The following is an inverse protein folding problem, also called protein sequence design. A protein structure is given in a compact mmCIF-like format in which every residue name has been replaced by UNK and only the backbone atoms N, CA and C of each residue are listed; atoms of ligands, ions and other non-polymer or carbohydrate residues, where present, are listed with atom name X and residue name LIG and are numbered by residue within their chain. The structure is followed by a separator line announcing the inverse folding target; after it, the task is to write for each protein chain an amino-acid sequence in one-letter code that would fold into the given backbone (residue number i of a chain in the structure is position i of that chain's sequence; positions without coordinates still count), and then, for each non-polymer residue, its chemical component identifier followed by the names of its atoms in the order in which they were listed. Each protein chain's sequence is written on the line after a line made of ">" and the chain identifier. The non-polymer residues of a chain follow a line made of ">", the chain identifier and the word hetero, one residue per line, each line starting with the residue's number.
data_IF_879977050552
#
_entry.id   IF_879977050552
#
_cell.length_a   1.000
_cell.length_b   1.000
_cell.length_c   1.000
_cell.angle_alpha   90.00
_cell.angle_beta   90.00
_cell.angle_gamma   90.00
#
_symmetry.space_group_name_H-M   'P 1'
#
loop_
_entity.id
_entity.type
_entity.pdbx_description
1 polymer ?
#
# COMPACT_ATOMS: atom_id res chain seq x y z
N UNK A 1 0.14 -16.96 4.42
CA UNK A 1 0.06 -15.29 5.02
C UNK A 1 0.73 -14.33 3.48
N UNK A 2 0.27 -13.49 3.21
CA UNK A 2 0.38 -12.55 1.76
C UNK A 2 1.09 -13.17 0.69
N UNK A 3 0.32 -14.16 0.25
CA UNK A 3 0.45 -14.80 -1.04
C UNK A 3 1.40 -15.63 -1.32
N UNK A 4 2.62 -16.05 0.10
CA UNK A 4 3.56 -16.76 0.03
C UNK A 4 4.76 -15.44 -0.60
N UNK A 5 4.93 -14.58 -0.53
CA UNK A 5 5.96 -12.97 -0.30
C UNK A 5 5.95 -12.61 0.89
N UNK A 6 6.70 -12.48 1.27
CA UNK A 6 7.87 -11.89 2.61
C UNK A 6 7.45 -10.75 2.68
N UNK A 7 6.64 -10.57 3.53
CA UNK A 7 5.92 -8.76 4.05
C UNK A 7 6.72 -8.17 5.38
N UNK A 8 6.76 -6.41 5.57
CA UNK A 8 8.04 -5.93 6.52
C UNK A 8 6.53 -6.31 7.77
N UNK A 9 6.90 -6.44 9.23
CA UNK A 9 6.10 -6.10 10.64
C UNK A 9 5.89 -4.61 10.08
N UNK A 10 4.60 -4.73 10.86
CA UNK A 10 4.07 -2.82 11.41
C UNK A 10 4.87 -2.43 12.62
N UNK A 11 5.17 -1.16 12.21
CA UNK A 11 6.09 -0.40 13.12
C UNK A 11 5.37 0.42 14.24
N UNK A 12 6.52 -0.08 15.53
CA UNK A 12 5.83 0.86 16.68
C UNK A 12 5.39 2.15 16.54
N UNK A 13 4.53 2.77 17.04
CA UNK A 13 4.33 4.49 17.65
C UNK A 13 5.41 4.36 18.76
N UNK A 14 6.71 5.64 19.06
CA UNK A 14 7.01 5.13 20.04
C UNK A 14 6.31 5.77 21.51
N UNK A 15 5.18 6.61 21.05
CA UNK A 15 4.57 6.39 22.31
C UNK A 15 3.61 5.68 23.14
N UNK A 16 3.34 4.29 22.54
CA UNK A 16 2.40 3.40 23.50
C UNK A 16 2.98 2.27 23.07
N UNK A 17 4.24 2.44 21.99
CA UNK A 17 4.27 0.96 21.69
C UNK A 17 3.95 0.24 20.74
N UNK A 18 2.47 0.38 20.13
CA UNK A 18 2.07 -0.22 19.57
C UNK A 18 1.60 0.12 17.82
N UNK A 19 1.50 -0.34 16.84
CA UNK A 19 1.83 -0.61 15.90
C UNK A 19 0.20 -0.09 15.12
N UNK A 20 0.12 1.20 14.62
CA UNK A 20 -1.72 1.80 14.26
C UNK A 20 -1.67 2.33 13.06
N UNK A 21 -3.44 2.24 12.81
CA UNK A 21 -3.69 2.66 11.26
C UNK A 21 -3.52 4.31 11.37
N UNK A 22 -2.81 4.37 10.24
CA UNK A 22 -2.25 6.12 9.75
C UNK A 22 -3.42 6.86 9.14
N UNK A 23 -3.91 8.21 9.23
CA UNK A 23 -5.31 9.14 8.57
C UNK A 23 -4.92 8.96 7.77
N UNK A 24 -5.85 8.48 6.56
CA UNK A 24 -6.05 8.45 5.42
C UNK A 24 -5.59 9.89 4.54
N UNK A 25 -5.90 10.78 5.22
CA UNK A 25 -5.28 12.42 4.61
C UNK A 25 -3.88 12.80 4.94
N UNK A 26 -3.26 11.77 5.68
CA UNK A 26 -1.67 11.75 5.86
C UNK A 26 -1.34 10.49 5.11
N UNK A 27 -1.62 10.32 4.09
CA UNK A 27 -1.27 9.32 3.22
C UNK A 27 -1.08 9.39 1.62
N UNK A 28 -0.04 9.32 1.04
CA UNK A 28 0.23 10.06 -0.54
C UNK A 28 -0.02 8.29 -1.54
N UNK A 29 -0.87 8.08 -2.11
CA UNK A 29 -0.80 7.18 -2.76
C UNK A 29 -0.74 7.57 -4.70
N UNK A 30 -0.66 6.49 -5.03
CA UNK A 30 -0.38 6.29 -6.58
C UNK A 30 -1.01 5.36 -7.23
N UNK A 31 -1.76 5.58 -8.20
CA UNK A 31 -2.59 4.15 -8.37
C UNK A 31 -1.80 3.70 -9.63
N UNK A 32 -1.36 2.59 -10.37
CA UNK A 32 -0.76 2.41 -11.18
C UNK A 32 -1.68 1.18 -11.77
N UNK A 33 -2.27 0.99 -13.04
CA UNK A 33 -2.84 0.17 -13.92
C UNK A 33 -2.01 -1.27 -14.72
N UNK A 34 -1.94 -2.16 -13.78
CA UNK A 34 -1.36 -3.39 -13.74
C UNK A 34 -1.56 -4.40 -15.05
N UNK A 35 -3.28 -3.72 -15.52
CA UNK A 35 -4.06 -5.06 -16.50
C UNK A 35 -4.05 -4.68 -17.71
N UNK A 36 -4.28 -5.02 -18.89
CA UNK A 36 -4.87 -4.50 -20.17
C UNK A 36 -6.13 -3.80 -20.43
N UNK A 37 -6.99 -3.73 -18.88
CA UNK A 37 -8.04 -2.83 -18.96
C UNK A 37 -8.07 -1.20 -18.78
N UNK A 38 -8.30 -0.03 -19.69
CA UNK A 38 -8.47 1.34 -19.50
C UNK A 38 -9.13 1.59 -18.39
N UNK A 39 -9.09 2.47 -17.50
CA UNK A 39 -9.64 3.37 -16.82
C UNK A 39 -9.92 2.45 -15.24
N UNK A 40 -8.88 1.77 -14.63
CA UNK A 40 -9.16 0.95 -13.60
C UNK A 40 -8.28 1.84 -12.50
N UNK A 41 -7.12 2.46 -12.82
CA UNK A 41 -6.41 3.34 -12.30
C UNK A 41 -7.10 4.56 -11.64
N UNK A 42 -7.76 5.25 -12.65
CA UNK A 42 -8.75 6.36 -12.16
C UNK A 42 -9.80 5.80 -11.51
N UNK A 43 -10.14 5.00 -11.39
CA UNK A 43 -11.45 4.34 -10.68
C UNK A 43 -11.48 4.08 -9.29
N UNK A 44 -10.37 3.49 -9.28
CA UNK A 44 -9.44 3.17 -7.79
C UNK A 44 -8.88 4.48 -7.00
N UNK A 45 -8.52 5.44 -7.89
CA UNK A 45 -8.18 6.42 -7.37
C UNK A 45 -9.28 7.31 -6.82
N UNK A 46 -9.62 7.01 -7.92
CA UNK A 46 -11.42 8.29 -7.34
C UNK A 46 -11.69 8.01 -5.87
N UNK A 47 -12.00 6.35 -5.98
CA UNK A 47 -12.61 5.73 -4.38
C UNK A 47 -11.75 5.93 -3.48
N UNK A 48 -10.46 6.36 -3.28
CA UNK A 48 -9.56 6.19 -2.44
C UNK A 48 -9.07 7.80 -2.08
N UNK A 49 -9.83 8.74 -2.99
CA UNK A 49 -9.79 10.13 -2.88
C UNK A 49 -11.00 10.28 -2.23
N UNK A 50 -12.19 9.50 -2.22
CA UNK A 50 -13.28 9.94 -1.90
C UNK A 50 -13.22 9.15 -0.17
N UNK A 51 -11.99 8.04 0.38
CA UNK A 51 -11.87 8.16 1.25
C UNK A 51 -10.90 9.06 2.29
N UNK A 52 -10.81 10.11 1.67
CA UNK A 52 -9.42 11.29 1.76
C UNK A 52 -8.03 10.93 1.98
N UNK A 53 -8.02 9.99 1.13
CA UNK A 53 -6.28 9.81 0.65
C UNK A 53 -5.66 10.49 -0.13
N UNK A 54 -4.78 11.34 0.30
CA UNK A 54 -4.09 12.14 -1.14
C UNK A 54 -3.56 11.29 -2.65
N UNK A 55 -4.08 11.50 -3.85
CA UNK A 55 -4.45 10.46 -4.81
C UNK A 55 -3.28 11.48 -5.74
N UNK A 56 -2.16 11.11 -5.74
CA UNK A 56 -1.44 11.29 -7.25
C UNK A 56 -1.81 10.95 -8.70
N UNK A 57 -1.65 11.71 -9.85
CA UNK A 57 -2.10 11.16 -11.14
C UNK A 57 -2.02 9.72 -11.08
N UNK A 58 -2.76 8.83 -11.68
CA UNK A 58 -2.90 8.03 -11.95
C UNK A 58 -2.33 7.29 -13.13
N UNK A 59 -1.66 6.03 -13.12
CA UNK A 59 -0.59 5.64 -14.37
C UNK A 59 -0.56 4.59 -14.77
N UNK A 60 -0.12 4.13 -15.44
CA UNK A 60 0.17 2.44 -16.23
C UNK A 60 1.57 1.72 -15.64
N UNK A 61 1.42 0.74 -14.91
CA UNK A 61 2.39 -0.23 -14.80
C UNK A 61 3.25 -0.67 -15.98
N UNK A 62 4.49 -0.86 -15.74
CA UNK A 62 5.40 -1.59 -16.89
C UNK A 62 4.90 -2.51 -17.40
N UNK A 63 4.30 -3.64 -16.92
CA UNK A 63 3.87 -4.56 -17.46
C UNK A 63 1.77 -4.33 -17.05
N UNK A 64 0.82 -4.70 -18.16
CA UNK A 64 -0.25 -5.31 -18.01
C UNK A 64 -0.60 -6.83 -17.76
N UNK A 65 0.35 -7.00 -16.82
CA UNK A 65 0.08 -8.85 -16.75
C UNK A 65 0.32 -9.32 -15.30
N UNK A 66 0.02 -7.99 -13.69
CA UNK A 66 -0.42 -7.91 -13.02
C UNK A 66 -1.69 -8.86 -12.43
N UNK A 67 -1.44 -10.18 -11.78
CA UNK A 67 -2.59 -10.87 -11.68
C UNK A 67 -3.30 -10.16 -10.64
N UNK A 68 -2.39 -10.02 -9.06
CA UNK A 68 -2.56 -9.82 -7.68
C UNK A 68 -2.39 -8.48 -7.35
N UNK A 69 -3.47 -7.61 -6.81
CA UNK A 69 -2.91 -6.34 -6.43
C UNK A 69 -1.85 -6.19 -5.68
N UNK A 70 -0.73 -4.68 -5.81
CA UNK A 70 0.57 -4.97 -5.22
C UNK A 70 0.06 -3.67 -4.26
N UNK A 71 0.69 -3.62 -3.42
CA UNK A 71 0.77 -2.38 -2.39
C UNK A 71 2.20 -2.20 -2.47
N UNK A 72 2.85 -1.25 -3.04
CA UNK A 72 4.61 -0.94 -2.86
C UNK A 72 4.76 0.19 -2.39
N UNK A 73 5.82 -0.32 -1.20
CA UNK A 73 6.00 1.03 -1.10
C UNK A 73 7.39 0.43 -0.34
N UNK A 74 8.27 2.00 0.50
CA UNK A 74 9.17 1.86 1.28
C UNK A 74 9.32 1.58 2.93
N UNK A 75 10.67 1.13 3.09
CA UNK A 75 10.72 0.99 4.46
C UNK A 75 9.97 2.09 5.77
N UNK A 76 9.73 3.57 5.52
CA UNK A 76 9.23 4.29 5.88
C UNK A 76 8.09 5.02 6.04
N UNK A 77 7.39 3.81 5.02
CA UNK A 77 5.64 3.80 4.68
C UNK A 77 5.18 2.49 5.33
N UNK A 78 5.49 2.08 5.91
CA UNK A 78 5.21 0.60 6.27
C UNK A 78 3.54 1.16 6.93
N UNK A 79 3.18 1.35 7.99
CA UNK A 79 2.01 1.75 8.94
C UNK A 79 0.94 2.19 7.93
N UNK A 80 1.55 3.26 7.02
CA UNK A 80 0.25 3.96 5.68
C UNK A 80 0.59 2.19 5.00
N UNK A 81 1.25 1.71 4.19
CA UNK A 81 1.15 1.04 3.18
C UNK A 81 0.28 -0.32 3.98
N UNK A 82 0.08 -0.72 5.40
CA UNK A 82 -1.34 -1.70 6.04
C UNK A 82 -2.64 -0.46 5.63
N UNK A 83 -2.55 0.47 6.36
CA UNK A 83 -4.00 1.28 6.35
C UNK A 83 -4.18 0.85 4.53
N UNK A 84 -3.97 1.79 3.77
CA UNK A 84 -3.67 1.05 2.44
C UNK A 84 -4.19 -0.42 1.74
N UNK A 85 -3.77 -1.37 2.63
CA UNK A 85 -3.77 -2.37 2.13
C UNK A 85 -5.00 -3.11 2.94
N UNK A 86 -5.41 -1.88 4.11
CA UNK A 86 -6.69 -2.67 4.89
C UNK A 86 -8.17 -2.43 3.55
N UNK A 87 -8.00 -1.70 3.03
CA UNK A 87 -8.95 -1.18 2.05
C UNK A 87 -9.08 -2.36 0.65
N UNK A 88 -8.30 -3.48 0.27
CA UNK A 88 -8.72 -4.33 -0.58
C UNK A 88 -8.73 -5.73 0.57
N UNK A 89 -9.15 -6.82 -0.68
CA UNK A 89 -9.53 -7.93 -0.05
C UNK A 89 -8.29 -8.98 -0.37
N UNK A 90 -7.44 -8.43 -1.25
CA UNK A 90 -6.56 -9.59 -1.95
C UNK A 90 -5.29 -8.96 -2.28
N UNK A 91 -4.73 -7.94 -2.07
CA UNK A 91 -3.54 -7.49 -2.45
C UNK A 91 -2.39 -7.71 -1.72
N UNK A 92 -1.39 -8.06 -2.21
CA UNK A 92 -0.27 -8.30 -1.36
C UNK A 92 0.85 -7.35 -1.17
N UNK A 93 1.53 -7.16 0.10
CA UNK A 93 2.35 -5.69 0.57
C UNK A 93 3.72 -6.20 -0.24
N UNK A 94 4.19 -5.44 -0.97
CA UNK A 94 5.55 -5.63 -0.84
C UNK A 94 6.28 -4.07 -1.32
N UNK A 95 7.64 -4.67 -0.33
CA UNK A 95 8.46 -3.47 0.26
C UNK A 95 9.48 -3.71 -1.01
N UNK A 96 10.18 -2.09 -1.60
CA UNK A 96 11.37 -2.33 -2.24
C UNK A 96 11.98 -1.20 -1.29
N UNK A 97 12.82 -0.62 -2.24
CA UNK A 97 14.07 -0.07 -1.82
C UNK A 97 13.98 1.46 -1.52
N UNK A 98 12.53 2.34 -1.77
CA UNK A 98 12.97 3.65 -1.50
C UNK A 98 12.47 4.01 0.03
N UNK A 99 12.96 4.84 -0.06
CA UNK A 99 12.76 5.94 1.13
C UNK A 99 11.85 7.09 1.42
N UNK A 100 11.26 6.87 0.35
CA UNK A 100 9.86 7.98 0.81
C UNK A 100 9.20 7.55 0.78
N UNK A 101 7.53 8.56 1.48
CA UNK A 101 6.71 8.00 1.88
C UNK A 101 5.28 7.62 0.73
N UNK A 102 5.64 7.47 -0.73
CA UNK A 102 4.66 7.32 -1.55
C UNK A 102 4.40 5.71 -1.81
N UNK A 103 3.64 5.33 -1.42
CA UNK A 103 2.40 4.41 -1.98
C UNK A 103 1.75 3.65 -3.13
N UNK A 104 2.61 3.11 -3.89
CA UNK A 104 2.23 2.79 -4.86
C UNK A 104 1.04 1.45 -5.14
N UNK A 105 -0.12 1.34 -4.86
CA UNK A 105 -1.23 0.84 -6.06
C UNK A 105 -1.23 0.00 -7.03
N UNK A 106 -0.62 -0.90 -7.52
CA UNK A 106 -0.68 -1.32 -8.77
C UNK A 106 -1.82 -2.64 -8.97
N UNK A 107 -3.13 -2.26 -9.68
CA UNK A 107 -4.22 -3.02 -9.99
C UNK A 107 -3.89 -4.41 -10.24
N UNK A 108 -3.98 -5.32 -10.18
CA UNK A 108 -3.95 -6.35 -10.48
C UNK A 108 -5.67 -6.81 -10.69
N UNK A 109 -5.55 -8.08 -12.25
CA UNK A 109 -6.34 -8.45 -12.79
C UNK A 109 -8.06 -9.32 -11.58
N UNK A 110 -7.45 -9.76 -10.75
CA UNK A 110 -8.08 -10.04 -9.44
C UNK A 110 -8.76 -8.95 -8.63
N UNK A 111 -8.36 -7.79 -9.01
CA UNK A 111 -9.03 -6.77 -8.60
C UNK A 111 -10.87 -6.89 -9.26
N UNK A 112 -11.53 -6.47 -8.04
CA UNK A 112 -13.02 -6.33 -7.71
C UNK A 112 -13.09 -4.58 -7.35
N UNK A 113 -13.36 -4.66 -6.12
CA UNK A 113 -13.88 -3.71 -5.50
C UNK A 113 -12.87 -3.41 -4.69
N UNK A 114 -13.20 -2.03 -3.58
CA UNK A 114 -12.55 -2.07 -2.20
C UNK A 114 -13.36 -2.63 -1.40
N UNK A 115 -12.85 -3.25 -0.16
CA UNK A 115 -13.62 -3.20 0.93
C UNK A 115 -14.54 -1.85 1.29
N UNK A 116 -15.79 -2.35 2.26
CA UNK A 116 -16.24 -1.45 2.42
C UNK A 116 -16.31 -0.63 3.87
N UNK A 117 -16.18 0.52 3.34
CA UNK A 117 -15.69 1.39 4.26
C UNK A 117 -15.88 1.31 6.06
N UNK A 118 -17.31 0.52 6.11
CA UNK A 118 -17.21 -0.09 7.65
C UNK A 118 -16.71 -1.31 8.22
N UNK A 119 -15.71 -1.59 7.24
CA UNK A 119 -14.65 -3.16 7.54
C UNK A 119 -13.50 -2.57 7.35
N UNK A 120 -13.01 -1.48 6.90
CA UNK A 120 -11.52 -0.57 7.62
C UNK A 120 -11.69 -0.22 8.42
N UNK A 121 -10.64 -0.79 9.00
CA UNK A 121 -10.02 -0.30 10.58
C UNK A 121 -10.05 1.05 10.60
N UNK A 122 -10.03 1.53 11.50
CA UNK A 122 -10.35 3.20 12.22
C UNK A 122 -8.85 3.79 12.29
N UNK A 123 -8.75 4.57 12.03
CA UNK A 123 -7.17 5.34 12.26
C UNK A 123 -7.27 5.15 14.03
N UNK A 124 -5.60 5.02 14.25
CA UNK A 124 -5.04 5.03 15.66
C UNK A 124 -5.55 3.35 16.18
N UNK A 125 -6.36 2.70 15.24
CA UNK A 125 -6.71 1.74 15.77
C UNK A 125 -5.04 0.43 15.53
N UNK A 126 -5.20 -0.72 16.48
CA UNK A 126 -3.98 -1.17 16.41
C UNK A 126 -3.83 -2.03 15.03
N UNK A 127 -2.63 -2.27 14.14
CA UNK A 127 -2.44 -2.97 13.17
C UNK A 127 -2.02 -4.77 13.59
N UNK A 128 -3.65 -5.19 12.93
CA UNK A 128 -2.47 -6.79 13.22
C UNK A 128 -1.93 -6.86 12.32
N UNK A 129 -0.61 -7.69 12.72
CA UNK A 129 0.46 -8.05 11.60
C UNK A 129 -0.20 -8.95 10.49
N UNK A 130 0.18 -9.24 9.03
CA UNK A 130 0.62 -10.15 8.48
C UNK A 130 1.25 -11.23 9.16
N UNK A 131 0.85 -12.90 9.00
CA UNK A 131 1.40 -14.11 10.14
C UNK A 131 2.98 -13.70 9.28
N UNK A 132 4.02 -14.59 10.25
CA UNK A 132 5.18 -14.45 9.62
C UNK A 132 6.16 -13.16 9.03
N UNK A 133 5.61 -12.11 9.19
CA UNK A 133 6.20 -10.64 8.56
C UNK A 133 7.74 -10.75 9.38
N UNK A 134 8.22 -10.31 8.77
CA UNK A 134 9.63 -9.69 9.41
C UNK A 134 10.12 -8.26 9.53
N UNK A 135 10.77 -7.76 10.39
CA UNK A 135 11.19 -6.54 10.61
C UNK A 135 11.75 -6.47 9.67
N UNK A 136 11.48 -4.33 9.18
CA UNK A 136 12.32 -3.98 8.37
C UNK A 136 13.52 -4.46 7.97
N UNK A 137 14.61 -4.05 8.71
CA UNK A 137 15.82 -3.75 8.74
C UNK A 137 16.46 -5.42 8.22
N UNK A 138 16.01 -6.44 8.96
CA UNK A 138 15.93 -8.13 8.56
C UNK A 138 15.47 -8.51 6.79
N UNK A 139 14.43 -7.10 6.45
CA UNK A 139 14.16 -7.74 4.77
C UNK A 139 15.37 -7.29 3.85
N UNK A 140 16.16 -8.41 3.09
CA UNK A 140 17.11 -8.47 2.07
C UNK A 140 16.24 -9.08 0.75
N UNK A 141 17.55 -8.51 0.02
CA UNK A 141 17.19 -8.13 -1.63
C UNK A 141 15.78 -7.83 -1.78
N UNK A 142 15.60 -6.63 -1.84
CA UNK A 142 13.90 -5.46 -1.59
C UNK A 142 14.73 -5.17 -3.73
N UNK A 143 14.15 -5.40 -4.46
CA UNK A 143 13.34 -4.56 -5.54
C UNK A 143 13.75 -3.27 -5.10
N UNK A 144 14.22 -2.94 -6.73
CA UNK A 144 14.50 -1.72 -6.99
C UNK A 144 13.57 -0.65 -7.15
N UNK A 145 12.89 0.06 -6.51
CA UNK A 145 12.21 1.27 -6.83
C UNK A 145 12.26 1.93 -7.90
N UNK A 146 10.98 1.98 -8.99
CA UNK A 146 10.94 2.27 -10.83
C UNK A 146 11.42 4.04 -10.08
N UNK A 147 12.16 4.83 -10.86
CA UNK A 147 11.87 6.38 -10.64
C UNK A 147 10.94 7.04 -10.60
N UNK A 148 10.32 7.98 -9.81
CA UNK A 148 8.96 8.65 -9.16
C UNK A 148 9.45 9.72 -8.33
N UNK A 149 8.61 10.55 -8.45
CA UNK A 149 8.85 11.78 -7.66
C UNK A 149 8.45 11.70 -6.07
N UNK A 150 9.48 11.65 -5.09
CA UNK A 150 9.48 11.44 -3.74
C UNK A 150 8.67 12.00 -3.26
N UNK A 151 8.14 11.79 -2.36
CA UNK A 151 7.51 12.35 -0.82
C UNK A 151 7.57 11.94 0.38
N UNK A 152 7.79 13.35 0.54
CA UNK A 152 8.23 13.76 2.81
C UNK A 152 7.11 13.15 3.41
N UNK A 153 7.58 12.74 4.76
CA UNK A 153 7.02 13.22 5.84
C UNK A 153 6.14 14.72 5.70
N UNK A 154 5.07 14.61 5.67
CA UNK A 154 3.95 16.19 6.22
C UNK A 154 4.14 16.43 7.91
#
# INVERSE_FOLDING_TARGET
>A
PNYGKQAPCATKDSSDGKAKYVENRNITVRVLNGTKFSGFATAVSDALQNREFNVQTPGTYQTSKVERTMIVYGKNAINQAYTVNSNFTDAEMVMDDREDQLIDVVIGATFDTLKDTKKVPAAGSEITNIEGCVAADKMTNLQKAPEHDAVSQN
#
